data_IF_936409770275
#
_entry.id   IF_936409770275
#
_cell.length_a   1.000
_cell.length_b   1.000
_cell.length_c   1.000
_cell.angle_alpha   90.00
_cell.angle_beta   90.00
_cell.angle_gamma   90.00
#
_symmetry.space_group_name_H-M   'P 1'
#
loop_
_entity.id
_entity.type
_entity.pdbx_description
1 polymer ?
#
# COMPACT_ATOMS: atom_id res chain seq x y z
N UNK A 1 -12.38 8.56 13.05
CA UNK A 1 -12.12 7.69 14.36
C UNK A 1 -13.12 8.40 15.02
N UNK A 2 -14.95 7.64 15.41
CA UNK A 2 -15.62 8.00 15.87
C UNK A 2 -15.51 8.18 17.61
N UNK A 3 -15.11 9.47 18.16
CA UNK A 3 -14.25 9.48 19.37
C UNK A 3 -15.30 9.36 20.43
N UNK A 4 -17.02 9.06 20.34
CA UNK A 4 -18.15 8.97 21.56
C UNK A 4 -18.55 7.57 20.32
N UNK A 5 -17.96 6.57 21.71
CA UNK A 5 -18.73 5.04 21.20
C UNK A 5 -20.25 4.90 21.36
N UNK A 6 -20.82 5.67 22.22
CA UNK A 6 -22.08 5.61 22.20
C UNK A 6 -23.05 6.21 20.94
N UNK A 7 -22.30 6.77 20.20
CA UNK A 7 -22.73 6.90 18.57
C UNK A 7 -22.94 5.79 17.89
N UNK A 8 -22.36 4.92 18.36
CA UNK A 8 -22.16 3.65 16.98
C UNK A 8 -23.12 3.00 17.48
N UNK A 9 -24.22 2.67 18.63
CA UNK A 9 -25.35 1.62 18.66
C UNK A 9 -26.67 2.33 17.72
N UNK A 10 -26.84 3.95 17.62
CA UNK A 10 -27.83 4.57 16.62
C UNK A 10 -27.25 4.37 15.00
N UNK A 11 -26.26 4.50 15.22
CA UNK A 11 -25.66 4.27 13.60
C UNK A 11 -25.62 3.15 13.30
N UNK A 12 -25.33 2.10 13.70
CA UNK A 12 -25.44 0.67 13.44
C UNK A 12 -27.30 0.33 13.34
N UNK A 13 -27.88 0.97 13.89
CA UNK A 13 -29.27 1.02 14.13
C UNK A 13 -29.66 1.62 12.68
N UNK A 14 -29.27 2.74 12.38
CA UNK A 14 -29.66 3.69 10.86
C UNK A 14 -29.36 2.54 9.80
N UNK A 15 -27.98 2.13 9.92
CA UNK A 15 -27.40 1.34 8.69
C UNK A 15 -28.34 -0.36 8.65
N UNK A 16 -29.15 -0.59 9.39
CA UNK A 16 -29.71 -1.74 9.15
C UNK A 16 -31.05 -1.77 8.93
N UNK A 17 -31.24 -0.35 8.94
CA UNK A 17 -32.80 0.08 8.02
C UNK A 17 -33.16 0.18 6.67
N UNK A 18 -31.39 0.63 6.19
CA UNK A 18 -31.35 0.80 4.97
C UNK A 18 -30.86 -0.05 3.95
N UNK A 19 -30.30 -1.26 4.44
CA UNK A 19 -30.08 -2.36 3.83
C UNK A 19 -30.37 -4.13 4.93
N UNK A 20 -30.41 -4.82 4.28
CA UNK A 20 -30.24 -6.14 5.18
C UNK A 20 -28.75 -6.69 4.84
N UNK A 21 -28.39 -6.67 5.97
CA UNK A 21 -26.89 -6.83 6.26
C UNK A 21 -26.89 -8.25 6.60
N UNK A 22 -25.79 -9.00 6.69
CA UNK A 22 -25.33 -10.53 6.90
C UNK A 22 -25.24 -10.27 8.91
N UNK A 23 -23.94 -8.85 8.55
CA UNK A 23 -23.50 -8.97 10.17
C UNK A 23 -23.31 -6.74 9.70
N UNK A 24 -23.09 -6.70 10.83
CA UNK A 24 -22.66 -5.15 10.87
C UNK A 24 -21.44 -5.10 12.27
N UNK A 25 -20.29 -5.01 12.07
CA UNK A 25 -18.91 -5.28 12.83
C UNK A 25 -18.22 -3.38 13.29
N UNK A 26 -18.65 -2.87 14.13
CA UNK A 26 -17.64 -1.98 14.31
C UNK A 26 -16.31 -1.96 14.64
N UNK A 27 -15.40 -1.66 13.83
CA UNK A 27 -13.56 -1.77 13.58
C UNK A 27 -13.13 -0.50 13.82
N UNK A 28 -12.20 -0.70 14.77
CA UNK A 28 -10.76 0.12 15.04
C UNK A 28 -9.32 -0.38 14.06
N UNK A 29 -9.28 -0.65 12.85
CA UNK A 29 -8.15 -1.15 12.27
C UNK A 29 -6.53 -0.37 12.90
N UNK A 30 -6.76 1.02 13.39
CA UNK A 30 -5.61 1.15 13.67
C UNK A 30 -5.36 1.43 14.92
N UNK A 31 -6.16 0.78 15.96
CA UNK A 31 -6.25 0.49 17.57
C UNK A 31 -6.30 -0.94 17.43
N UNK A 32 -6.65 -1.81 17.17
CA UNK A 32 -6.93 -3.39 16.55
C UNK A 32 -8.27 -3.80 17.46
N UNK A 33 -9.17 -2.68 17.40
CA UNK A 33 -10.35 -3.29 18.09
C UNK A 33 -11.27 -4.06 17.06
N UNK A 34 -11.65 -5.12 17.83
CA UNK A 34 -12.56 -6.28 17.05
C UNK A 34 -12.26 -6.33 15.30
N UNK A 35 -10.95 -6.74 15.41
CA UNK A 35 -10.39 -7.51 14.06
C UNK A 35 -10.49 -9.07 14.71
N UNK A 36 -10.45 -9.41 15.71
CA UNK A 36 -10.27 -10.76 15.82
C UNK A 36 -12.09 -11.57 15.45
N UNK A 37 -12.70 -10.92 16.26
CA UNK A 37 -14.40 -11.25 15.79
C UNK A 37 -14.52 -11.05 14.53
N UNK A 38 -14.09 -9.80 13.39
CA UNK A 38 -14.32 -9.56 12.12
C UNK A 38 -13.71 -10.62 11.79
N UNK A 39 -12.34 -11.27 12.07
CA UNK A 39 -11.79 -12.09 11.08
C UNK A 39 -12.45 -14.12 11.76
N UNK A 40 -12.89 -13.73 12.58
CA UNK A 40 -14.20 -14.86 13.25
C UNK A 40 -15.17 -15.37 11.99
N UNK A 41 -15.85 -14.27 12.00
CA UNK A 41 -17.30 -13.85 11.06
C UNK A 41 -16.85 -14.29 9.32
N UNK A 42 -16.04 -13.36 9.29
CA UNK A 42 -15.21 -13.55 7.66
C UNK A 42 -15.06 -14.84 7.35
N UNK A 43 -14.50 -16.14 8.46
CA UNK A 43 -13.90 -17.49 8.20
C UNK A 43 -15.47 -18.36 8.25
N UNK A 44 -16.83 -17.62 9.06
CA UNK A 44 -17.74 -18.50 9.09
C UNK A 44 -18.70 -18.41 7.44
N UNK A 45 -18.73 -17.36 7.38
CA UNK A 45 -19.30 -17.25 5.85
C UNK A 45 -18.70 -17.66 4.59
N UNK A 46 -16.68 -17.79 4.59
CA UNK A 46 -15.91 -18.82 3.80
C UNK A 46 -16.40 -20.02 3.40
N UNK A 47 -16.58 -20.35 1.91
CA UNK A 47 -17.26 -21.65 1.74
C UNK A 47 -15.42 -22.81 2.14
N UNK A 48 -16.01 -23.96 2.23
CA UNK A 48 -15.18 -25.28 2.18
C UNK A 48 -14.68 -25.23 0.50
N UNK A 49 -12.97 -24.94 0.69
CA UNK A 49 -12.26 -24.77 -0.78
C UNK A 49 -10.79 -25.46 -0.40
N UNK A 50 -10.47 -26.09 -1.40
CA UNK A 50 -8.74 -26.30 -1.32
C UNK A 50 -8.24 -25.31 -1.35
N UNK A 51 -6.72 -25.14 -0.35
CA UNK A 51 -6.54 -23.77 -0.82
C UNK A 51 -5.62 -23.99 -2.43
N UNK A 52 -5.75 -22.44 -2.38
CA UNK A 52 -5.79 -21.98 -4.26
C UNK A 52 -3.95 -21.45 -3.66
N UNK A 53 -3.64 -21.56 -3.00
CA UNK A 53 -2.02 -20.70 -2.95
C UNK A 53 -1.95 -22.01 -1.95
N UNK A 54 0.24 -21.94 -2.34
CA UNK A 54 0.60 -22.90 -1.38
C UNK A 54 0.64 -22.17 0.08
N UNK A 55 1.27 -22.73 1.64
CA UNK A 55 1.11 -22.52 2.50
C UNK A 55 2.09 -21.07 2.60
N UNK A 56 3.32 -21.24 1.93
CA UNK A 56 4.18 -20.46 1.98
C UNK A 56 4.25 -19.14 1.03
N UNK A 57 2.91 -18.70 0.31
CA UNK A 57 2.82 -18.06 -0.75
C UNK A 57 1.97 -17.21 0.03
N UNK A 58 2.43 -15.68 -0.12
CA UNK A 58 1.96 -14.45 0.69
C UNK A 58 1.29 -13.62 0.48
N UNK A 59 1.57 -13.64 -1.51
CA UNK A 59 0.89 -12.80 -2.56
C UNK A 59 1.45 -13.96 -4.01
N UNK A 60 0.14 -13.29 -4.63
CA UNK A 60 0.13 -13.86 -6.21
C UNK A 60 0.92 -12.70 -7.15
N UNK A 61 1.11 -11.55 -6.30
CA UNK A 61 2.13 -10.30 -6.76
C UNK A 61 3.94 -10.43 -6.87
N UNK A 62 4.17 -9.84 -8.21
CA UNK A 62 5.75 -10.14 -8.01
C UNK A 62 6.09 -9.36 -7.19
N UNK A 63 7.58 -9.71 -7.08
CA UNK A 63 8.65 -9.32 -5.91
C UNK A 63 8.59 -7.60 -6.35
N UNK A 64 8.65 -7.45 -7.39
CA UNK A 64 8.97 -5.87 -8.38
C UNK A 64 7.55 -5.07 -7.74
N UNK A 65 6.31 -5.92 -7.91
CA UNK A 65 5.09 -4.98 -7.50
C UNK A 65 4.75 -4.99 -5.78
N UNK A 66 5.53 -5.45 -5.12
CA UNK A 66 5.37 -5.83 -3.57
C UNK A 66 6.49 -4.16 -3.41
N UNK A 67 7.37 -4.51 -3.68
CA UNK A 67 8.88 -3.54 -3.62
C UNK A 67 8.22 -1.84 -4.11
N UNK A 68 7.16 -1.69 -5.45
CA UNK A 68 6.91 -0.37 -5.28
C UNK A 68 5.71 -0.31 -4.43
N UNK A 69 4.81 -1.09 -4.35
CA UNK A 69 4.08 -1.21 -3.04
C UNK A 69 4.57 -0.33 -1.63
N UNK A 70 5.61 -0.68 -1.35
CA UNK A 70 6.21 -0.86 0.21
C UNK A 70 7.40 0.77 0.21
N UNK A 71 7.36 1.41 -0.85
CA UNK A 71 8.21 2.67 -1.50
C UNK A 71 7.14 3.66 -1.28
N UNK A 72 5.58 3.02 -2.33
CA UNK A 72 4.04 3.80 -2.13
C UNK A 72 3.70 3.79 -0.88
N UNK A 73 3.57 3.40 -0.12
CA UNK A 73 3.00 2.98 1.13
C UNK A 73 3.96 4.22 2.44
N UNK A 74 5.47 4.35 2.09
CA UNK A 74 6.35 5.39 2.79
C UNK A 74 6.31 6.68 2.50
N UNK A 75 5.89 6.76 0.99
CA UNK A 75 5.47 8.23 0.07
C UNK A 75 4.07 8.86 1.15
N UNK A 76 2.88 7.67 0.63
CA UNK A 76 1.91 8.14 1.79
C UNK A 76 1.78 8.36 3.43
N UNK A 77 2.15 7.28 3.68
CA UNK A 77 2.17 7.76 5.24
C UNK A 77 3.26 8.90 5.52
N UNK A 78 4.43 9.29 4.91
CA UNK A 78 4.93 10.68 5.03
C UNK A 78 4.48 11.98 4.89
N UNK A 79 3.86 11.90 3.85
CA UNK A 79 2.91 13.12 3.45
C UNK A 79 1.68 13.35 4.08
N UNK A 80 0.74 12.30 4.56
CA UNK A 80 -0.38 12.20 4.77
C UNK A 80 -1.34 12.81 3.93
N UNK A 81 -2.38 13.77 4.30
CA UNK A 81 -3.65 13.81 3.47
C UNK A 81 -3.27 14.43 2.22
N UNK A 82 -1.76 15.38 2.07
CA UNK A 82 -1.51 16.31 0.74
C UNK A 82 -1.13 15.44 -0.62
N UNK A 83 -0.92 14.72 -0.42
CA UNK A 83 -0.57 13.69 -1.99
C UNK A 83 -1.19 12.04 -2.26
N UNK A 84 -2.85 11.53 -1.84
CA UNK A 84 -2.71 10.26 -1.83
C UNK A 84 -3.00 9.60 -2.94
N UNK A 85 -3.45 10.25 -3.44
CA UNK A 85 -3.60 9.58 -4.94
C UNK A 85 -3.27 10.13 -6.43
N UNK A 86 -1.92 11.13 -6.01
CA UNK A 86 -1.57 11.26 -7.23
C UNK A 86 -0.02 10.87 -7.45
N UNK A 87 0.20 9.71 -6.54
CA UNK A 87 1.80 8.83 -6.80
C UNK A 87 1.75 7.72 -6.80
N UNK A 88 2.52 7.68 -8.28
CA UNK A 88 2.74 5.93 -8.39
C UNK A 88 3.98 5.75 -8.42
N UNK A 89 4.67 4.16 -8.00
CA UNK A 89 6.02 4.06 -8.47
C UNK A 89 6.56 2.95 -9.36
N UNK A 90 7.65 3.04 -10.44
CA UNK A 90 7.91 2.07 -11.00
C UNK A 90 9.14 1.70 -10.63
N UNK A 91 9.21 0.20 -10.52
CA UNK A 91 10.51 -0.27 -10.36
C UNK A 91 11.66 -0.39 -12.01
N UNK A 92 12.57 0.43 -12.37
CA UNK A 92 13.14 0.32 -12.97
C UNK A 92 14.49 -1.06 -13.22
N UNK A 93 14.25 -0.98 -11.68
CA UNK A 93 15.47 -2.32 -12.21
C UNK A 93 15.69 -3.19 -10.80
N UNK A 94 15.30 -4.68 -11.09
CA UNK A 94 15.24 -5.16 -9.46
C UNK A 94 16.42 -6.59 -10.15
N UNK A 95 17.55 -6.86 -9.41
CA UNK A 95 18.08 -7.45 -9.88
C UNK A 95 19.22 -7.53 -8.21
N UNK A 96 19.14 -9.29 -8.14
CA UNK A 96 20.61 -9.79 -7.19
C UNK A 96 21.45 -9.82 -7.91
N UNK A 97 22.52 -8.85 -6.63
CA UNK A 97 23.49 -9.21 -7.23
C UNK A 97 24.59 -9.31 -6.15
N UNK A 98 25.09 -11.13 -5.90
CA UNK A 98 25.32 -11.69 -4.73
C UNK A 98 24.64 -12.07 -3.96
N UNK A 99 24.78 -11.67 -2.39
CA UNK A 99 23.95 -11.60 -1.30
C UNK A 99 23.25 -10.03 -0.79
N UNK A 100 22.81 -8.86 -2.48
CA UNK A 100 22.15 -8.17 -2.47
C UNK A 100 21.41 -7.69 -3.19
N UNK A 101 20.24 -7.38 -3.18
CA UNK A 101 19.09 -6.80 -3.94
C UNK A 101 19.25 -5.95 -4.67
N UNK A 102 19.24 -5.06 -5.36
CA UNK A 102 19.80 -4.36 -5.83
C UNK A 102 18.59 -3.67 -6.68
N UNK A 103 17.51 -2.27 -6.16
CA UNK A 103 16.19 -2.04 -6.35
C UNK A 103 16.58 -0.81 -6.84
N UNK A 104 16.00 -0.24 -8.09
CA UNK A 104 15.88 1.12 -8.76
C UNK A 104 14.51 1.17 -8.86
N UNK A 105 13.84 2.58 -7.85
CA UNK A 105 12.40 3.40 -7.84
C UNK A 105 12.33 4.50 -8.06
N UNK A 106 11.55 4.35 -9.43
CA UNK A 106 11.16 6.22 -9.89
C UNK A 106 9.50 6.15 -9.18
N UNK A 107 9.91 7.29 -8.58
CA UNK A 107 8.06 8.00 -8.09
C UNK A 107 8.02 9.04 -8.94
N UNK A 108 6.76 8.40 -9.63
CA UNK A 108 5.68 10.06 -10.71
C UNK A 108 4.96 10.02 -9.83
N UNK A 109 5.10 11.67 -9.94
CA UNK A 109 3.71 12.48 -9.37
C UNK A 109 3.41 13.45 -10.81
N UNK A 110 2.30 14.27 -10.86
CA UNK A 110 1.95 14.98 -11.72
C UNK A 110 2.37 15.76 -11.88
N UNK A 111 2.76 17.12 -10.65
CA UNK A 111 3.03 17.98 -10.57
C UNK A 111 4.04 18.23 -10.00
N UNK A 112 5.45 19.65 -10.49
CA UNK A 112 6.15 20.43 -9.84
C UNK A 112 6.55 20.56 -7.97
N UNK A 113 4.91 20.91 -7.57
CA UNK A 113 5.02 20.81 -6.21
C UNK A 113 4.95 20.11 -5.50
N UNK A 114 4.38 19.10 -5.84
CA UNK A 114 4.54 17.26 -5.44
C UNK A 114 5.77 16.66 -5.36
N UNK A 115 6.81 17.15 -6.63
CA UNK A 115 8.25 16.56 -6.54
C UNK A 115 8.82 17.26 -5.13
N UNK A 116 8.67 18.55 -5.15
CA UNK A 116 9.66 19.23 -4.00
C UNK A 116 9.41 18.99 -2.45
N UNK A 117 7.67 18.38 -2.55
CA UNK A 117 7.46 18.36 -1.33
C UNK A 117 7.78 16.74 -0.60
N UNK A 118 7.64 15.86 -1.79
CA UNK A 118 8.57 14.71 -1.72
C UNK A 118 10.08 14.07 -1.36
N UNK A 119 10.77 15.49 -2.32
CA UNK A 119 11.95 15.34 -1.89
C UNK A 119 12.61 16.25 -0.49
N UNK A 120 12.10 17.31 -0.03
CA UNK A 120 12.01 17.94 0.84
C UNK A 120 13.15 18.72 0.99
N UNK A 121 13.56 19.08 1.93
CA UNK A 121 15.02 19.94 1.92
C UNK A 121 16.10 19.28 1.50
N UNK A 122 17.03 19.46 0.81
CA UNK A 122 18.12 19.02 0.68
C UNK A 122 18.21 17.46 0.41
N UNK A 123 16.87 17.27 -0.32
CA UNK A 123 16.84 15.61 -0.07
C UNK A 123 15.99 14.92 1.27
N UNK A 124 16.35 15.59 1.88
CA UNK A 124 16.22 14.79 3.47
C UNK A 124 14.74 13.94 3.98
N UNK A 125 13.34 14.13 3.30
CA UNK A 125 12.28 13.50 2.97
C UNK A 125 12.34 12.15 1.76
N UNK A 126 13.14 11.94 0.85
CA UNK A 126 13.39 11.51 0.55
C UNK A 126 13.91 10.13 0.55
N UNK A 127 15.37 10.70 1.59
CA UNK A 127 16.18 9.61 1.96
C UNK A 127 15.48 8.90 3.32
N UNK A 128 14.31 9.34 3.80
CA UNK A 128 13.49 8.67 5.16
C UNK A 128 12.78 7.99 4.18
N UNK A 129 12.15 8.35 3.30
CA UNK A 129 11.18 7.38 2.55
C UNK A 129 12.08 6.08 2.13
N UNK A 130 13.15 6.37 1.74
CA UNK A 130 14.29 5.14 1.09
C UNK A 130 15.12 4.54 1.71
N UNK A 131 15.15 4.66 3.34
CA UNK A 131 15.58 3.82 4.48
C UNK A 131 14.02 3.20 4.72
N UNK A 132 13.27 4.22 5.47
CA UNK A 132 12.04 2.85 5.80
C UNK A 132 11.77 1.78 4.89
N UNK A 133 11.85 2.40 3.29
CA UNK A 133 11.13 1.51 2.47
C UNK A 133 12.07 0.06 2.49
N UNK A 134 13.82 0.41 2.42
CA UNK A 134 14.56 -0.50 2.39
C UNK A 134 14.54 -1.46 3.88
N UNK A 135 14.23 -0.99 5.05
CA UNK A 135 14.04 -1.39 6.10
C UNK A 135 12.93 -2.40 6.14
N UNK A 136 12.03 -2.50 5.52
CA UNK A 136 11.05 -3.19 5.25
C UNK A 136 11.18 -4.42 4.19
N UNK A 137 11.93 -3.47 2.85
CA UNK A 137 12.00 -5.05 1.91
C UNK A 137 13.10 -6.00 2.39
N UNK A 138 13.90 -5.65 3.28
CA UNK A 138 15.10 -6.97 4.10
C UNK A 138 14.46 -7.36 4.89
N UNK A 139 13.25 -7.20 5.36
CA UNK A 139 12.21 -8.15 6.51
C UNK A 139 11.80 -8.91 5.54
N UNK A 140 10.78 -8.38 3.92
CA UNK A 140 9.92 -9.24 3.10
C UNK A 140 10.86 -9.59 2.08
N UNK A 141 11.76 -9.72 2.17
CA UNK A 141 12.36 -10.24 1.38
C UNK A 141 14.08 -11.44 1.13
N UNK A 142 14.00 -10.97 2.53
CA UNK A 142 15.02 -12.02 3.94
C UNK A 142 16.87 -11.89 3.24
N UNK A 143 16.43 -10.73 2.39
CA UNK A 143 18.45 -10.05 2.12
C UNK A 143 18.33 -8.98 2.14
N UNK A 144 19.57 -8.58 2.19
CA UNK A 144 19.99 -6.88 1.85
C UNK A 144 19.69 -6.34 0.99
N UNK A 145 19.22 -5.13 0.84
CA UNK A 145 18.54 -4.22 -0.25
C UNK A 145 19.46 -3.15 -0.07
N UNK A 146 19.96 -2.87 -1.68
CA UNK A 146 20.36 -1.43 -1.77
C UNK A 146 19.46 -0.99 -2.63
N UNK A 147 18.85 0.38 -2.03
CA UNK A 147 17.51 1.02 -2.33
C UNK A 147 18.12 2.71 -3.31
N UNK A 148 17.77 2.33 -4.33
CA UNK A 148 18.06 3.71 -5.11
C UNK A 148 16.67 4.36 -5.33
N UNK A 149 16.23 5.55 -5.15
CA UNK A 149 15.36 6.28 -5.48
C UNK A 149 15.00 7.40 -6.14
N UNK A 150 14.53 8.13 -7.13
CA UNK A 150 14.37 9.19 -7.73
C UNK A 150 13.14 9.69 -8.08
N UNK A 151 12.33 10.89 -8.22
CA UNK A 151 10.83 11.64 -8.32
C UNK A 151 11.37 12.36 -9.90
N UNK A 152 10.19 11.88 -10.41
CA UNK A 152 10.22 12.62 -11.45
C UNK A 152 8.37 13.10 -11.82
N UNK A 153 8.08 14.14 -12.73
CA UNK A 153 7.04 15.18 -12.94
C UNK A 153 6.77 14.03 -14.35
N UNK A 154 5.25 13.74 -14.50
CA UNK A 154 4.57 12.53 -15.49
C UNK A 154 3.10 13.31 -15.29
N UNK A 155 2.71 14.48 -16.42
CA UNK A 155 1.45 14.69 -16.25
C UNK A 155 0.62 13.97 -16.85
N UNK A 156 -0.21 13.42 -16.11
CA UNK A 156 -1.57 12.39 -16.98
C UNK A 156 -1.38 11.02 -16.75
N UNK A 157 -0.28 10.64 -16.38
CA UNK A 157 0.40 9.32 -15.51
C UNK A 157 -1.23 8.61 -15.47
N UNK A 158 -1.92 9.07 -14.54
CA UNK A 158 -3.33 8.25 -14.13
C UNK A 158 -4.10 8.43 -14.84
N UNK A 159 -4.47 8.93 -16.05
CA UNK A 159 -5.43 8.80 -17.52
C UNK A 159 -4.52 8.04 -18.57
N UNK A 160 -3.59 7.75 -18.57
CA UNK A 160 -2.63 6.68 -19.77
C UNK A 160 -2.82 5.60 -19.00
N UNK A 161 -3.98 4.33 -20.00
CA UNK A 161 -4.05 2.90 -19.68
C UNK A 161 -2.72 2.25 -19.67
N UNK A 162 -2.18 2.69 -20.87
CA UNK A 162 -0.86 1.84 -20.97
C UNK A 162 0.41 2.08 -19.74
N UNK A 163 0.20 3.25 -18.73
CA UNK A 163 1.39 3.67 -18.47
C UNK A 163 0.83 2.57 -17.03
N UNK A 164 -0.48 2.39 -16.79
CA UNK A 164 -1.15 1.91 -15.65
C UNK A 164 -0.97 0.34 -15.71
N UNK A 165 -1.01 -0.26 -17.22
CA UNK A 165 -0.56 -1.63 -17.45
C UNK A 165 0.76 -2.37 -16.79
N UNK A 166 1.87 -1.03 -17.62
CA UNK A 166 3.42 -0.85 -17.24
C UNK A 166 3.61 -0.98 -15.99
N UNK A 167 2.54 -0.35 -15.13
CA UNK A 167 2.98 0.11 -13.42
C UNK A 167 2.40 -1.47 -12.86
N UNK A 168 2.20 -2.21 -13.29
CA UNK A 168 1.08 -3.45 -12.97
C UNK A 168 -0.42 -3.55 -12.63
N UNK A 169 -0.98 -2.33 -12.37
CA UNK A 169 -2.35 -1.94 -12.74
C UNK A 169 -2.92 -2.80 -13.55
N UNK A 170 -3.18 -3.79 -13.99
CA UNK A 170 -3.94 -4.61 -14.92
C UNK A 170 -5.03 -4.98 -14.32
N UNK A 171 -6.34 -5.08 -14.23
CA UNK A 171 -7.68 -5.35 -14.07
C UNK A 171 -7.16 -6.89 -15.07
N UNK A 172 -7.46 -7.98 -14.17
CA UNK A 172 -7.10 -9.46 -14.75
C UNK A 172 -9.36 -9.87 -14.46
#
# INVERSE_FOLDING_TARGET
LVKDKAQLLPHIAELSTKRQFAEIVPVSALGGHNLEPLEGLIRSYLPKSQFLFPDDQVTDRSSRFLASELIREKVTRQLGDELPYDVTVEIEKFEQLGATLHIHGLILVDRKGQKRIIVGAEGDRLKQIGTAAREDMEISFDCKVMLHLWVKVKSGWADDERALQSLGYSDR
#
